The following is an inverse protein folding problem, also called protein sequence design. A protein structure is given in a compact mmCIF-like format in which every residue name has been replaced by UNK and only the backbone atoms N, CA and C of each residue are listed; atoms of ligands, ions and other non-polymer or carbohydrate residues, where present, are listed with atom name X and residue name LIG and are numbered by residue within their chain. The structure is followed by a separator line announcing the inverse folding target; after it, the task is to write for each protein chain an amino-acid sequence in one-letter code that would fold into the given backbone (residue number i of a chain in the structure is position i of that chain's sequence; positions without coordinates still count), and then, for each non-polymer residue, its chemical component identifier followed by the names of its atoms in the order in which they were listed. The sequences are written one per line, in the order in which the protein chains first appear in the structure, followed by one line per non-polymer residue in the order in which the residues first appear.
data_IF_630890192891
#
_entry.id   IF_630890192891
#
_cell.length_a   1.000
_cell.length_b   1.000
_cell.length_c   1.000
_cell.angle_alpha   90.00
_cell.angle_beta   90.00
_cell.angle_gamma   90.00
#
_symmetry.space_group_name_H-M   'P 1'
#
loop_
_entity.id
_entity.type
_entity.pdbx_description
1 polymer ?
#
# COMPACT_ATOMS: atom_id res chain seq x y z
N UNK A 1 0.69 -8.60 30.42
CA UNK A 1 0.59 -7.31 30.34
C UNK A 1 1.57 -6.63 29.70
N UNK A 2 2.92 -6.94 29.49
CA UNK A 2 3.72 -5.65 28.38
C UNK A 2 3.08 -5.25 26.93
N UNK A 3 2.02 -6.48 26.42
CA UNK A 3 1.62 -6.16 25.26
C UNK A 3 0.37 -4.88 25.27
N UNK A 4 0.02 -4.92 26.45
CA UNK A 4 -1.45 -3.88 26.31
C UNK A 4 -0.54 -2.31 26.55
N UNK A 5 0.21 -2.35 27.33
CA UNK A 5 0.56 -0.69 27.19
C UNK A 5 1.37 -0.37 25.58
N UNK A 6 1.93 -1.30 24.91
CA UNK A 6 2.81 -1.19 23.30
C UNK A 6 1.42 -1.12 22.44
N UNK A 7 0.33 -1.72 22.84
CA UNK A 7 -1.23 -1.64 22.38
C UNK A 7 -1.36 -0.36 22.56
N UNK A 8 -1.70 0.72 23.53
CA UNK A 8 -1.90 1.62 23.72
C UNK A 8 -1.40 2.94 23.23
N UNK A 9 0.19 3.05 22.68
CA UNK A 9 0.95 3.47 22.06
C UNK A 9 0.72 3.44 20.46
N UNK A 10 0.59 1.87 20.02
CA UNK A 10 -0.04 1.75 18.69
C UNK A 10 -1.21 2.20 18.36
N UNK A 11 -2.43 1.74 18.91
CA UNK A 11 -3.93 2.45 19.25
C UNK A 11 -3.62 3.71 18.63
N UNK A 12 -2.77 4.78 19.51
CA UNK A 12 -2.71 6.04 19.53
C UNK A 12 -1.90 6.80 18.05
N UNK A 13 -1.34 5.52 17.37
CA UNK A 13 -0.25 5.29 16.05
C UNK A 13 -0.97 5.16 15.38
N UNK A 14 -2.23 4.04 15.07
CA UNK A 14 -2.93 3.75 14.30
C UNK A 14 -4.45 4.58 14.22
N UNK A 15 -4.84 5.40 15.35
CA UNK A 15 -5.79 6.78 15.49
C UNK A 15 -4.73 8.04 14.76
N UNK A 16 -4.03 8.23 15.09
CA UNK A 16 -3.19 8.95 14.13
C UNK A 16 -2.78 9.06 12.46
N UNK A 17 -2.28 7.54 12.13
CA UNK A 17 -2.62 7.12 11.32
C UNK A 17 -4.13 6.93 10.10
N UNK A 18 -5.13 6.95 11.06
CA UNK A 18 -6.63 6.77 10.41
C UNK A 18 -6.79 8.57 10.30
N UNK A 19 -6.71 9.02 11.56
CA UNK A 19 -6.86 10.53 11.54
C UNK A 19 -6.56 11.02 10.06
N UNK A 20 -5.20 10.77 9.82
CA UNK A 20 -4.59 11.15 8.58
C UNK A 20 -4.75 10.66 7.31
N UNK A 21 -5.30 9.31 7.29
CA UNK A 21 -5.68 8.95 6.09
C UNK A 21 -7.36 9.50 5.86
N UNK A 22 -8.14 9.52 7.24
CA UNK A 22 -9.23 10.59 6.60
C UNK A 22 -9.21 11.64 6.13
N UNK A 23 -8.54 12.90 7.04
CA UNK A 23 -8.39 14.10 6.21
C UNK A 23 -7.90 14.27 5.35
N UNK A 24 -6.99 13.29 4.78
CA UNK A 24 -6.40 13.52 3.51
C UNK A 24 -7.87 12.91 2.36
N UNK A 25 -8.53 11.80 2.28
CA UNK A 25 -9.51 11.45 1.52
C UNK A 25 -10.57 11.98 2.00
N UNK A 26 -10.76 13.12 2.69
CA UNK A 26 -11.80 14.03 2.86
C UNK A 26 -11.75 15.35 2.35
N UNK A 27 -10.59 15.41 1.77
CA UNK A 27 -10.34 16.48 1.00
C UNK A 27 -10.69 16.58 -0.03
N UNK A 28 -11.09 15.46 -1.28
CA UNK A 28 -11.43 14.99 -2.25
C UNK A 28 -12.48 16.31 -3.17
N UNK A 29 -12.56 17.46 -2.53
CA UNK A 29 -13.94 18.44 -2.84
C UNK A 29 -12.79 19.94 -2.45
N UNK A 30 -11.60 20.00 -2.81
CA UNK A 30 -11.22 21.38 -3.15
C UNK A 30 -10.71 22.30 -4.28
N UNK A 31 -11.65 23.30 -4.89
CA UNK A 31 -12.07 24.05 -5.83
C UNK A 31 -10.63 24.56 -7.03
N UNK A 32 -11.11 23.91 -8.07
CA UNK A 32 -9.64 24.35 -9.29
C UNK A 32 -9.66 25.79 -9.62
N UNK A 33 -9.28 26.68 -8.77
CA UNK A 33 -8.65 27.93 -9.40
C UNK A 33 -7.74 28.58 -8.50
N UNK A 34 -6.08 29.19 -8.97
CA UNK A 34 -4.94 29.43 -8.29
C UNK A 34 -4.61 28.12 -7.59
N UNK A 35 -3.34 27.58 -7.89
CA UNK A 35 -2.29 26.78 -6.76
C UNK A 35 -1.55 25.56 -7.81
N UNK A 36 -1.06 25.75 -8.94
CA UNK A 36 0.20 25.31 -9.73
C UNK A 36 1.40 24.58 -9.15
N UNK A 37 1.87 25.49 -7.88
CA UNK A 37 3.17 25.20 -7.39
C UNK A 37 3.20 24.73 -5.84
N UNK A 38 1.75 24.91 -5.16
CA UNK A 38 2.01 24.29 -3.76
C UNK A 38 0.85 22.72 -3.94
N UNK A 39 0.45 22.33 -4.90
CA UNK A 39 -0.30 21.25 -5.47
C UNK A 39 0.79 20.04 -4.98
N UNK A 40 1.70 20.13 -6.15
CA UNK A 40 2.78 19.42 -6.32
C UNK A 40 3.58 18.97 -4.60
N UNK A 41 3.90 20.22 -3.69
CA UNK A 41 4.05 19.80 -2.68
C UNK A 41 3.68 18.91 -1.89
N UNK A 42 2.30 19.81 -1.76
CA UNK A 42 1.46 18.79 -0.78
C UNK A 42 1.27 17.75 -1.51
N UNK A 43 1.22 17.11 -2.72
CA UNK A 43 1.21 15.71 -2.87
C UNK A 43 2.44 14.82 -2.42
N UNK A 44 3.84 15.41 -2.53
CA UNK A 44 4.48 14.96 -2.17
C UNK A 44 4.64 14.34 -0.88
N UNK A 45 4.50 15.76 0.16
CA UNK A 45 4.30 15.37 1.38
C UNK A 45 2.87 14.33 1.85
N UNK A 46 2.34 13.92 1.06
CA UNK A 46 0.71 13.32 1.07
C UNK A 46 1.92 11.75 0.91
N UNK A 47 2.31 11.51 0.06
CA UNK A 47 3.12 10.23 -0.66
C UNK A 47 3.99 10.04 0.51
N UNK A 48 4.55 10.88 1.11
CA UNK A 48 5.74 10.65 1.87
C UNK A 48 5.03 10.07 3.61
N UNK A 49 3.94 10.66 3.91
CA UNK A 49 3.25 10.41 5.24
C UNK A 49 2.45 8.91 4.77
N UNK A 50 1.96 8.55 3.44
CA UNK A 50 1.54 6.94 3.10
C UNK A 50 2.96 6.15 3.43
N UNK A 51 4.10 6.76 2.69
CA UNK A 51 5.19 6.00 2.63
C UNK A 51 5.23 5.48 3.70
N UNK A 52 5.50 6.55 4.96
CA UNK A 52 5.77 5.85 6.11
C UNK A 52 4.90 5.31 7.02
N UNK A 53 3.40 5.36 7.20
CA UNK A 53 2.26 4.89 7.36
C UNK A 53 2.85 3.31 6.82
N UNK A 54 2.82 2.82 5.71
CA UNK A 54 2.50 1.69 5.04
C UNK A 54 4.38 0.86 5.73
N UNK A 55 5.24 1.53 5.98
CA UNK A 55 6.86 1.26 6.52
C UNK A 55 6.25 0.57 8.00
N UNK A 56 5.26 1.81 8.82
CA UNK A 56 4.82 1.55 10.41
C UNK A 56 4.24 0.24 10.01
N UNK A 57 3.42 0.27 9.60
CA UNK A 57 2.28 -1.04 9.37
C UNK A 57 2.83 -2.31 8.93
N UNK A 58 4.28 -2.66 7.82
CA UNK A 58 5.29 -3.92 7.30
C UNK A 58 5.78 -3.62 8.35
N UNK A 59 6.44 -2.65 9.76
CA UNK A 59 6.87 -3.36 11.05
C UNK A 59 6.28 -3.59 11.93
N UNK A 60 4.63 -3.46 12.16
CA UNK A 60 3.83 -4.24 12.49
C UNK A 60 3.67 -5.63 12.32
N UNK A 61 3.76 -5.62 11.08
CA UNK A 61 3.34 -7.09 10.42
C UNK A 61 4.77 -7.97 10.57
N UNK A 62 5.47 -7.33 11.07
CA UNK A 62 6.90 -7.99 11.14
C UNK A 62 7.10 -8.87 12.92
N UNK A 63 6.47 -7.68 13.66
CA UNK A 63 6.69 -7.99 15.33
C UNK A 63 6.06 -9.07 16.05
N UNK A 64 5.93 -10.34 14.72
CA UNK A 64 5.32 -11.11 15.27
C UNK A 64 3.31 -11.06 15.57
N UNK A 65 3.22 -12.33 15.83
CA UNK A 65 1.58 -12.55 16.09
C UNK A 65 0.07 -11.44 16.46
N UNK A 66 0.96 -10.64 17.33
CA UNK A 66 0.28 -9.56 18.31
C UNK A 66 -0.10 -8.57 17.12
N UNK A 67 0.87 -8.30 15.80
CA UNK A 67 0.81 -7.53 15.51
C UNK A 67 0.42 -7.60 13.89
N UNK A 68 0.26 -8.58 13.55
CA UNK A 68 -0.67 -9.23 12.45
C UNK A 68 -2.43 -9.46 12.99
N UNK A 69 -2.59 -9.39 14.02
CA UNK A 69 -4.09 -9.90 14.71
C UNK A 69 -4.49 -8.36 14.91
N UNK A 70 -3.39 -7.52 15.51
CA UNK A 70 -3.88 -5.93 15.11
C UNK A 70 -4.21 -5.74 13.70
N UNK A 71 -3.40 -5.92 12.71
CA UNK A 71 -4.15 -5.21 11.66
C UNK A 71 -5.10 -5.83 11.31
N UNK A 72 -5.66 -7.14 11.18
CA UNK A 72 -6.77 -7.72 10.69
C UNK A 72 -8.09 -7.62 11.36
N UNK A 73 -7.54 -7.50 12.39
CA UNK A 73 -9.19 -6.56 13.13
C UNK A 73 -9.20 -4.96 13.39
N UNK A 74 -8.25 -4.22 12.70
CA UNK A 74 -8.20 -3.00 12.73
C UNK A 74 -9.42 -2.53 11.98
N UNK A 75 -10.60 -1.91 12.36
CA UNK A 75 -11.63 -1.12 11.70
C UNK A 75 -11.68 -0.04 11.64
N UNK A 76 -11.29 0.75 10.73
CA UNK A 76 -11.32 2.48 10.58
C UNK A 76 -12.11 2.69 10.96
N UNK A 77 -12.35 3.84 11.09
CA UNK A 77 -14.00 4.70 11.51
C UNK A 77 -14.91 4.47 9.91
N UNK A 78 -16.30 4.08 10.57
CA UNK A 78 -17.55 3.68 9.88
C UNK A 78 -17.20 2.55 8.90
N UNK A 79 -16.41 1.37 9.89
CA UNK A 79 -16.61 0.68 9.66
C UNK A 79 -15.52 0.41 8.29
N UNK A 80 -15.17 0.85 7.54
CA UNK A 80 -14.01 0.43 6.59
C UNK A 80 -12.95 -0.24 6.46
N UNK A 81 -13.24 -1.10 5.61
CA UNK A 81 -11.71 -2.30 5.82
C UNK A 81 -10.70 -1.62 5.35
N UNK A 82 -9.28 -1.78 6.24
CA UNK A 82 -7.95 -1.25 6.01
C UNK A 82 -7.50 -1.61 4.51
N UNK A 83 -7.58 -3.05 4.63
CA UNK A 83 -7.34 -3.65 3.40
C UNK A 83 -7.91 -3.02 1.82
N UNK A 84 -9.26 -3.21 1.85
CA UNK A 84 -9.72 -2.19 1.03
C UNK A 84 -9.11 -0.79 0.43
N UNK A 85 -9.18 0.10 1.52
CA UNK A 85 -8.64 1.13 1.61
C UNK A 85 -6.90 1.18 0.99
N UNK A 86 -6.16 0.23 1.27
CA UNK A 86 -4.89 0.09 0.74
C UNK A 86 -4.98 -0.24 -0.54
N UNK A 87 -5.73 -1.44 -1.00
CA UNK A 87 -5.57 -1.85 -2.53
C UNK A 87 -6.20 -0.87 -3.04
N UNK A 88 -7.50 0.26 -3.11
CA UNK A 88 -8.04 0.94 -3.87
C UNK A 88 -7.12 2.00 -3.88
N UNK A 89 -6.52 2.64 -2.59
CA UNK A 89 -5.47 3.72 -2.84
C UNK A 89 -4.06 3.23 -3.83
N UNK A 90 -3.40 1.95 -3.73
CA UNK A 90 -2.63 1.38 -4.37
C UNK A 90 -2.68 0.94 -6.39
N UNK A 91 -4.23 1.00 -6.37
CA UNK A 91 -4.24 1.12 -7.91
C UNK A 91 -4.45 2.55 -8.50
N UNK A 92 -5.31 3.51 -7.66
CA UNK A 92 -5.04 4.58 -7.78
C UNK A 92 -3.57 5.09 -7.67
N UNK A 93 -3.01 4.77 -7.06
CA UNK A 93 -1.19 5.20 -7.53
C UNK A 93 -0.80 4.68 -8.89
N UNK A 94 -1.12 3.32 -9.18
CA UNK A 94 -1.05 2.84 -10.86
C UNK A 94 -1.53 3.31 -11.84
N UNK A 95 -2.86 4.04 -11.65
CA UNK A 95 -3.43 5.02 -12.71
C UNK A 95 -3.03 5.95 -13.11
N UNK A 96 -1.84 6.82 -12.00
CA UNK A 96 -1.50 8.30 -12.16
C UNK A 96 -0.50 8.30 -13.18
N UNK A 97 -0.19 7.90 -13.93
CA UNK A 97 1.35 7.72 -15.14
C UNK A 97 0.96 9.21 -15.69
N UNK A 98 2.26 9.50 -15.80
CA UNK A 98 2.77 10.87 -16.47
C UNK A 98 2.50 11.95 -16.34
N UNK A 99 3.34 13.13 -16.65
CA UNK A 99 3.53 14.23 -17.11
C UNK A 99 5.14 14.73 -16.60
N UNK A 100 5.70 15.58 -17.78
CA UNK A 100 6.69 15.67 -18.03
C UNK A 100 7.76 16.86 -17.15
N UNK A 101 7.68 16.66 -16.05
CA UNK A 101 8.31 17.93 -15.61
C UNK A 101 9.36 17.51 -14.51
N UNK A 102 10.57 18.37 -13.82
CA UNK A 102 11.61 18.12 -13.13
C UNK A 102 10.86 18.00 -11.98
N UNK A 103 9.96 18.46 -11.42
CA UNK A 103 9.29 18.65 -10.03
C UNK A 103 8.30 17.33 -10.24
N UNK A 104 7.70 16.57 -11.13
CA UNK A 104 7.21 15.59 -11.21
C UNK A 104 8.12 14.42 -10.73
N UNK A 105 9.47 14.63 -11.12
CA UNK A 105 9.94 13.41 -10.97
C UNK A 105 10.67 13.02 -9.38
N UNK A 106 10.17 13.82 -8.85
CA UNK A 106 10.27 13.65 -6.85
C UNK A 106 9.04 13.23 -6.62
N UNK A 107 7.82 13.31 -7.00
CA UNK A 107 6.60 12.81 -6.61
C UNK A 107 6.78 11.59 -7.39
N UNK A 108 6.99 11.38 -8.62
CA UNK A 108 7.59 10.15 -9.30
C UNK A 108 8.03 8.64 -7.98
N UNK A 109 8.97 9.30 -8.06
CA UNK A 109 10.40 8.81 -7.65
C UNK A 109 9.79 8.02 -6.38
N UNK A 110 8.66 8.90 -5.61
CA UNK A 110 8.03 8.68 -3.64
C UNK A 110 6.78 8.09 -4.19
N UNK A 111 5.86 8.19 -5.47
CA UNK A 111 5.02 7.14 -5.46
C UNK A 111 5.78 5.66 -5.84
N UNK A 112 6.84 5.59 -6.66
CA UNK A 112 7.53 4.22 -6.81
C UNK A 112 8.18 3.60 -5.74
N UNK A 113 8.36 4.20 -4.63
CA UNK A 113 8.81 4.06 -3.05
C UNK A 113 7.55 3.58 -2.36
N UNK A 114 6.43 4.01 -2.48
CA UNK A 114 5.31 3.84 -1.69
C UNK A 114 4.75 2.60 -1.90
N UNK A 115 4.79 2.57 -3.67
CA UNK A 115 4.40 1.27 -4.32
C UNK A 115 4.80 -0.25 -3.77
N UNK A 116 6.99 0.18 -3.79
CA UNK A 116 7.46 -0.78 -3.30
C UNK A 116 7.11 -1.57 -1.40
N UNK A 117 6.64 0.03 -0.78
CA UNK A 117 6.25 -0.71 0.59
C UNK A 117 4.99 -1.23 0.55
N UNK A 118 4.17 -0.93 0.09
CA UNK A 118 2.81 -1.46 0.13
C UNK A 118 3.28 -3.14 -0.19
N UNK A 119 3.84 -3.51 -1.09
CA UNK A 119 4.09 -4.55 -1.60
C UNK A 119 5.12 -5.94 -0.67
N UNK A 120 6.01 -5.13 0.37
CA UNK A 120 6.50 -5.62 1.22
C UNK A 120 5.06 -6.13 2.04
N UNK A 121 4.79 -4.76 2.97
CA UNK A 121 3.85 -5.00 3.62
C UNK A 121 2.93 -6.26 3.11
N UNK A 122 2.22 -5.93 1.93
CA UNK A 122 1.34 -7.09 1.49
C UNK A 122 2.18 -8.85 1.46
N UNK A 123 3.58 -8.87 1.14
CA UNK A 123 4.12 -9.85 1.09
C UNK A 123 4.52 -10.65 2.48
N UNK A 124 4.49 -9.40 3.21
CA UNK A 124 5.04 -10.04 5.02
C UNK A 124 4.21 -10.58 5.53
N UNK A 125 2.38 -10.04 5.35
CA UNK A 125 1.28 -10.51 5.88
C UNK A 125 1.18 -12.12 5.09
N UNK A 126 1.11 -12.30 3.72
CA UNK A 126 0.92 -13.62 3.55
C UNK A 126 1.78 -14.13 3.48
N UNK A 127 2.83 -13.79 4.00
CA UNK A 127 4.26 -14.83 4.39
C UNK A 127 4.37 -15.39 5.75
N UNK A 128 3.39 -14.79 6.69
CA UNK A 128 3.33 -14.81 7.68
C UNK A 128 3.01 -16.57 8.35
N UNK A 129 3.55 -17.20 9.01
CA UNK A 129 3.03 -18.79 8.93
C UNK A 129 1.96 -19.28 9.62
N UNK A 130 1.28 -18.46 10.76
CA UNK A 130 0.21 -18.49 11.18
C UNK A 130 -1.24 -18.08 10.61
N UNK A 131 -1.32 -16.68 9.99
CA UNK A 131 -2.19 -15.65 9.18
C UNK A 131 -1.95 -15.68 7.80
N UNK A 132 -0.69 -16.21 7.24
CA UNK A 132 -1.17 -16.04 6.09
C UNK A 132 -2.58 -16.35 4.94
N UNK A 133 -3.42 -17.62 5.53
CA UNK A 133 -3.99 -18.04 5.42
C UNK A 133 -5.34 -16.90 5.77
N UNK A 134 -5.29 -16.19 6.98
CA UNK A 134 -6.40 -15.24 7.11
C UNK A 134 -5.87 -13.97 6.52
N UNK A 135 -5.24 -13.65 6.17
CA UNK A 135 -4.57 -12.56 5.64
C UNK A 135 -5.19 -12.37 4.01
N UNK A 136 -4.59 -13.41 3.27
CA UNK A 136 -5.33 -13.79 2.15
C UNK A 136 -6.71 -14.15 1.84
N UNK A 137 -7.26 -14.27 2.91
CA UNK A 137 -8.97 -14.18 3.37
C UNK A 137 -9.24 -12.97 2.98
N UNK A 138 -8.54 -12.07 3.83
CA UNK A 138 -9.19 -10.83 4.34
C UNK A 138 -8.84 -9.87 2.76
N UNK A 139 -7.75 -9.96 2.33
CA UNK A 139 -7.84 -9.67 0.65
C UNK A 139 -8.68 -10.07 -0.58
N UNK A 140 -9.36 -10.91 -0.38
CA UNK A 140 -10.11 -11.70 -1.07
C UNK A 140 -11.64 -12.55 -0.81
N UNK A 141 -11.92 -11.58 0.40
CA UNK A 141 -13.44 -11.91 0.49
C UNK A 141 -14.18 -11.35 0.35
N UNK A 142 -14.30 -10.43 -0.07
CA UNK A 142 -15.35 -9.42 -0.99
C UNK A 142 -14.69 -9.86 -2.88
N UNK A 143 -15.80 -10.07 -3.95
CA UNK A 143 -15.33 -9.81 -4.92
C UNK A 143 -14.49 -8.67 -5.45
N UNK A 144 -14.82 -7.20 -5.04
CA UNK A 144 -13.80 -6.28 -5.27
C UNK A 144 -12.79 -6.16 -5.10
N UNK A 145 -12.88 -6.59 -3.75
CA UNK A 145 -10.70 -6.65 -3.24
C UNK A 145 -10.31 -7.91 -3.69
N UNK A 146 -10.93 -8.94 -4.38
CA UNK A 146 -10.57 -10.47 -5.05
C UNK A 146 -10.19 -9.21 -6.34
N UNK A 147 -10.84 -8.93 -7.14
CA UNK A 147 -10.76 -8.11 -8.45
C UNK A 147 -9.20 -7.52 -8.11
N UNK A 148 -9.60 -6.29 -6.96
CA UNK A 148 -8.29 -5.29 -6.63
C UNK A 148 -6.83 -6.01 -6.80
N UNK A 149 -7.20 -7.15 -5.82
CA UNK A 149 -5.84 -7.15 -5.65
C UNK A 149 -5.20 -8.12 -6.78
N UNK A 150 -5.90 -9.02 -7.59
CA UNK A 150 -5.74 -9.78 -8.65
C UNK A 150 -5.39 -8.51 -9.99
N UNK A 151 -5.84 -7.57 -10.03
CA UNK A 151 -5.71 -6.44 -10.76
C UNK A 151 -4.04 -5.70 -10.78
N UNK A 152 -4.01 -5.59 -9.56
CA UNK A 152 -2.87 -4.93 -8.93
C UNK A 152 -1.53 -5.75 -9.16
N UNK A 153 -1.77 -7.33 -9.39
CA UNK A 153 -0.60 -8.26 -9.00
C UNK A 153 -0.08 -8.15 -10.57
N UNK A 154 -1.74 -8.48 -11.52
CA UNK A 154 -1.51 -8.65 -12.69
C UNK A 154 -0.46 -7.12 -13.59
N UNK A 155 -1.08 -6.15 -13.03
CA UNK A 155 -0.39 -5.16 -13.72
C UNK A 155 0.87 -4.96 -13.40
N UNK A 156 0.97 -4.94 -12.01
CA UNK A 156 2.54 -4.75 -11.40
C UNK A 156 3.71 -5.95 -12.23
N UNK A 157 2.87 -7.05 -12.08
CA UNK A 157 3.81 -8.35 -12.69
C UNK A 157 4.15 -8.29 -13.97
N UNK A 158 3.16 -7.69 -14.68
CA UNK A 158 2.68 -7.91 -16.39
C UNK A 158 3.36 -6.58 -16.86
N UNK A 159 3.63 -5.59 -16.49
CA UNK A 159 3.83 -4.03 -17.30
C UNK A 159 5.63 -4.23 -16.52
N UNK A 160 5.59 -5.07 -18.43
CA UNK A 160 7.75 -4.26 -18.28
C UNK A 160 7.40 -3.29 -18.83
N UNK A 161 6.87 -2.23 -19.12
CA UNK A 161 7.04 -0.98 -19.63
C UNK A 161 6.13 -0.20 -18.84
N UNK A 162 6.82 -0.16 -17.48
CA UNK A 162 6.70 1.43 -16.95
C UNK A 162 7.70 2.16 -17.89
N UNK A 163 7.38 3.08 -18.55
CA UNK A 163 7.96 3.95 -19.31
C UNK A 163 8.96 4.66 -18.42
N UNK A 164 10.07 4.19 -17.49
CA UNK A 164 10.65 4.72 -16.30
C UNK A 164 12.21 4.94 -17.70
N UNK A 165 12.06 5.17 -18.81
CA UNK A 165 13.38 5.29 -19.64
C UNK A 165 14.31 5.83 -19.44
N UNK A 166 14.83 6.73 -18.55
CA UNK A 166 15.67 7.25 -17.69
C UNK A 166 16.66 6.46 -16.25
N UNK A 167 18.18 6.72 -16.96
CA UNK A 167 18.60 5.55 -17.21
C UNK A 167 19.55 5.58 -15.72
N UNK A 168 19.33 5.47 -14.46
CA UNK A 168 19.90 4.97 -13.21
C UNK A 168 19.79 3.66 -12.70
N UNK A 169 21.47 3.25 -12.53
CA UNK A 169 21.25 1.71 -12.09
C UNK A 169 20.16 1.19 -10.19
N UNK A 170 20.57 2.34 -9.31
CA UNK A 170 19.61 2.28 -8.67
C UNK A 170 17.79 2.44 -9.13
N UNK A 171 17.47 2.85 -9.82
CA UNK A 171 16.09 2.60 -10.61
C UNK A 171 15.67 1.48 -10.77
N UNK A 172 16.67 0.55 -11.62
CA UNK A 172 16.62 -0.72 -12.54
C UNK A 172 16.68 -1.94 -11.29
N UNK A 173 17.38 -1.58 -10.29
CA UNK A 173 17.45 -2.41 -8.80
C UNK A 173 15.76 -2.63 -8.76
N UNK A 174 15.43 -1.00 -8.09
CA UNK A 174 13.77 -1.03 -7.52
C UNK A 174 12.77 -1.55 -8.19
N UNK A 175 12.84 -1.03 -9.39
CA UNK A 175 11.96 -1.93 -10.18
C UNK A 175 12.09 -3.35 -10.31
N UNK A 176 13.24 -4.15 -10.73
CA UNK A 176 12.93 -5.84 -10.49
C UNK A 176 12.57 -6.21 -9.39
N UNK A 177 12.78 -5.20 -8.14
CA UNK A 177 12.11 -5.70 -6.98
C UNK A 177 10.79 -5.77 -6.70
N UNK A 178 10.17 -4.93 -7.42
CA UNK A 178 8.87 -4.28 -7.39
C UNK A 178 8.01 -5.40 -7.96
N UNK A 179 8.86 -5.78 -9.09
CA UNK A 179 8.33 -6.72 -10.35
C UNK A 179 8.33 -8.36 -9.49
N UNK A 180 9.65 -8.65 -8.60
CA UNK A 180 9.22 -10.02 -8.12
C UNK A 180 8.24 -9.97 -6.32
N UNK A 181 8.55 -8.61 -5.63
CA UNK A 181 7.60 -8.35 -5.20
C UNK A 181 6.13 -8.77 -5.59
N UNK A 182 5.85 -8.03 -6.83
CA UNK A 182 4.12 -8.04 -7.42
C UNK A 182 4.10 -9.57 -7.47
N UNK A 183 5.03 -10.50 -8.29
CA UNK A 183 5.13 -11.51 -9.07
C UNK A 183 5.18 -12.80 -7.68
N UNK A 184 5.15 -12.76 -6.35
CA UNK A 184 4.98 -13.49 -5.26
C UNK A 184 4.17 -13.53 -4.94
N UNK A 185 3.45 -12.08 -4.57
CA UNK A 185 2.06 -11.95 -4.13
C UNK A 185 1.17 -12.32 -5.44
N UNK A 186 1.08 -12.27 -6.15
CA UNK A 186 0.46 -12.87 -7.72
C UNK A 186 0.63 -14.27 -7.24
N UNK A 187 1.76 -14.81 -7.30
CA UNK A 187 1.97 -16.50 -6.84
C UNK A 187 0.73 -17.00 -5.46
N UNK A 188 1.03 -16.41 -4.40
CA UNK A 188 0.45 -16.81 -3.20
C UNK A 188 -1.29 -16.53 -3.37
N UNK A 189 -1.13 -15.11 -4.17
CA UNK A 189 -2.91 -14.89 -4.60
C UNK A 189 -3.86 -16.22 -5.60
N UNK A 190 -2.93 -16.27 -6.67
CA UNK A 190 -3.50 -17.15 -7.47
C UNK A 190 -4.09 -18.65 -7.08
N UNK A 191 -2.38 -19.40 -6.16
CA UNK A 191 -2.64 -20.42 -5.11
C UNK A 191 -3.91 -20.38 -4.53
N UNK A 192 -4.06 -19.01 -3.54
CA UNK A 192 -5.05 -19.12 -2.58
C UNK A 192 -6.34 -19.40 -3.45
N UNK A 193 -6.89 -18.57 -4.70
CA UNK A 193 -8.37 -18.84 -5.21
C UNK A 193 -8.20 -20.14 -5.79
N UNK A 194 -7.45 -20.30 -6.66
CA UNK A 194 -7.40 -21.89 -7.45
C UNK A 194 -7.34 -23.28 -6.08
N UNK A 195 -6.99 -23.19 -4.95
CA UNK A 195 -6.52 -23.95 -4.05
C UNK A 195 -8.20 -24.90 -3.75
N UNK A 196 -8.75 -25.30 -4.22
CA UNK A 196 -10.60 -25.58 -4.28
C UNK A 196 -10.02 -26.58 -5.26
N UNK A 197 -9.14 -27.68 -4.94
CA UNK A 197 -9.37 -29.08 -5.80
C UNK A 197 -10.03 -29.80 -4.63
#
# INVERSE_FOLDING_TARGET
MECFLRINLVLKLICIIAIVFYLEFSKSGICPFLLSVTLDSLIFQELQLRRHTIILLAFLASSGKCGVEILLNYRLPKGKDLFAIILQSFVRDLDLEESDTAQQAEVFKERTLLMREVLILLNRLVSHPKYSSHVLRALTNSREKATLTVDITSRVSSKRKFLWQDVSMTRQIRESEIIDLAQVLRRRVFTFLGGSS
#
